data_IF_509887610442
#
_entry.id   IF_509887610442
#
_cell.length_a   1.000
_cell.length_b   1.000
_cell.length_c   1.000
_cell.angle_alpha   90.00
_cell.angle_beta   90.00
_cell.angle_gamma   90.00
#
_symmetry.space_group_name_H-M   'P 1'
#
loop_
_entity.id
_entity.type
_entity.pdbx_description
1 polymer ?
#
# COMPACT_ATOMS: atom_id res chain seq x y z
N UNK A 1 16.10 -19.79 -1.21
CA UNK A 1 14.87 -20.42 -2.02
C UNK A 1 14.56 -21.05 -2.96
N UNK A 2 13.79 -22.16 -3.05
CA UNK A 2 13.43 -22.62 -4.31
C UNK A 2 12.56 -21.73 -5.13
N UNK A 3 12.79 -21.40 -6.67
CA UNK A 3 11.96 -20.30 -7.46
C UNK A 3 10.70 -20.07 -7.07
N UNK A 4 10.03 -21.51 -7.24
CA UNK A 4 8.72 -21.51 -7.20
C UNK A 4 8.10 -21.46 -5.89
N UNK A 5 9.15 -21.64 -5.11
CA UNK A 5 8.25 -20.84 -3.81
C UNK A 5 8.52 -19.20 -3.54
N UNK A 6 8.89 -18.77 -4.28
CA UNK A 6 9.36 -17.03 -4.52
C UNK A 6 7.64 -16.38 -5.12
N UNK A 7 7.87 -16.86 -6.05
CA UNK A 7 6.40 -17.07 -7.07
C UNK A 7 5.07 -17.19 -6.44
N UNK A 8 5.17 -18.45 -5.39
CA UNK A 8 3.97 -18.45 -5.02
C UNK A 8 3.64 -17.56 -3.85
N UNK A 9 4.74 -17.58 -2.84
CA UNK A 9 4.46 -16.29 -2.30
C UNK A 9 4.33 -15.05 -3.04
N UNK A 10 4.91 -14.26 -3.87
CA UNK A 10 4.53 -12.99 -4.33
C UNK A 10 3.20 -13.41 -4.97
N UNK A 11 2.80 -14.56 -5.93
CA UNK A 11 1.68 -14.24 -6.45
C UNK A 11 0.18 -14.69 -5.82
N UNK A 12 0.14 -16.37 -5.46
CA UNK A 12 -0.84 -17.23 -5.19
C UNK A 12 -1.23 -16.93 -3.49
N UNK A 13 -0.12 -17.17 -2.79
CA UNK A 13 -0.49 -16.86 -1.27
C UNK A 13 -0.98 -15.47 -0.95
N UNK A 14 -0.44 -14.66 -2.03
CA UNK A 14 -0.96 -13.14 -1.07
C UNK A 14 -2.09 -12.86 -1.69
N UNK A 15 -2.31 -13.48 -3.02
CA UNK A 15 -3.97 -12.99 -3.39
C UNK A 15 -4.84 -14.53 -2.45
N UNK A 16 -4.34 -14.99 -1.89
CA UNK A 16 -5.22 -15.68 -0.86
C UNK A 16 -5.46 -15.56 0.57
N UNK A 17 -4.24 -14.35 1.02
CA UNK A 17 -4.06 -14.35 2.22
C UNK A 17 -5.20 -12.54 1.92
N UNK A 18 -5.34 -12.07 1.26
CA UNK A 18 -5.86 -11.02 0.94
C UNK A 18 -7.75 -11.37 0.42
N UNK A 19 -8.16 -12.51 0.41
CA UNK A 19 -8.95 -13.23 -0.48
C UNK A 19 -9.61 -12.76 -2.15
N UNK A 20 -8.57 -12.03 -2.38
CA UNK A 20 -8.74 -12.16 -3.73
C UNK A 20 -8.42 -13.16 -4.82
N UNK A 21 -9.79 -13.73 -4.84
CA UNK A 21 -10.02 -15.24 -5.23
C UNK A 21 -9.75 -15.51 -7.05
N UNK A 22 -9.69 -14.37 -7.47
CA UNK A 22 -9.67 -14.08 -9.25
C UNK A 22 -8.31 -13.80 -9.55
N UNK A 23 -7.31 -13.53 -8.25
CA UNK A 23 -5.73 -12.96 -8.93
C UNK A 23 -4.80 -13.99 -8.37
N UNK A 24 -3.79 -13.97 -8.89
CA UNK A 24 -2.44 -14.80 -8.18
C UNK A 24 -2.54 -16.05 -8.91
N UNK A 25 -2.69 -16.35 -9.65
CA UNK A 25 -2.80 -17.69 -10.11
C UNK A 25 -2.97 -17.77 -11.94
N UNK A 26 -1.67 -18.29 -12.88
CA UNK A 26 -2.19 -18.87 -13.85
C UNK A 26 -3.25 -19.45 -14.34
N UNK A 27 -4.46 -19.33 -14.47
CA UNK A 27 -5.37 -20.21 -14.92
C UNK A 27 -6.50 -19.92 -15.26
N UNK A 28 -7.77 -20.84 -16.17
CA UNK A 28 -8.78 -20.23 -16.65
C UNK A 28 -9.77 -19.55 -15.68
N UNK A 29 -10.15 -18.69 -15.88
CA UNK A 29 -11.39 -17.98 -15.21
C UNK A 29 -10.70 -16.99 -13.94
N UNK A 30 -8.99 -16.85 -14.17
CA UNK A 30 -8.77 -15.88 -13.58
C UNK A 30 -8.14 -14.59 -14.05
N UNK A 31 -8.22 -13.34 -13.76
CA UNK A 31 -7.30 -12.30 -14.13
C UNK A 31 -6.00 -12.40 -14.87
N UNK A 32 -5.78 -11.87 -16.06
CA UNK A 32 -4.71 -11.81 -16.93
C UNK A 32 -3.88 -10.52 -16.30
N UNK A 33 -3.10 -10.97 -14.76
CA UNK A 33 -2.63 -9.96 -14.71
C UNK A 33 -1.05 -10.85 -14.80
N UNK A 34 -0.32 -10.98 -15.46
CA UNK A 34 0.50 -11.92 -16.13
C UNK A 34 2.06 -11.18 -16.17
N UNK A 35 2.93 -11.53 -15.94
CA UNK A 35 4.68 -10.99 -16.15
C UNK A 35 5.35 -11.88 -17.13
N UNK A 36 6.18 -11.55 -18.33
CA UNK A 36 6.66 -12.75 -18.81
C UNK A 36 8.03 -12.10 -18.35
N UNK A 37 8.58 -13.20 -18.30
CA UNK A 37 9.70 -13.16 -17.67
C UNK A 37 10.92 -13.93 -18.78
N UNK A 38 12.01 -13.60 -19.14
CA UNK A 38 13.54 -14.16 -20.10
C UNK A 38 14.17 -14.55 -19.17
N UNK A 39 14.42 -14.41 -17.71
CA UNK A 39 14.82 -15.19 -16.51
C UNK A 39 14.03 -15.26 -15.70
N UNK A 40 13.95 -16.20 -15.14
CA UNK A 40 13.00 -16.41 -13.95
C UNK A 40 14.07 -16.32 -12.28
N UNK A 41 15.65 -16.46 -12.65
CA UNK A 41 16.55 -16.42 -11.67
C UNK A 41 16.60 -15.19 -11.46
N UNK A 42 16.82 -14.20 -11.98
CA UNK A 42 17.64 -12.71 -12.51
C UNK A 42 15.74 -11.96 -12.60
N UNK A 43 14.60 -12.65 -12.27
CA UNK A 43 13.54 -11.75 -12.70
C UNK A 43 13.94 -10.71 -13.90
N UNK A 44 14.16 -10.80 -14.56
CA UNK A 44 14.39 -10.36 -15.75
C UNK A 44 12.47 -10.14 -16.82
N UNK A 45 12.29 -9.04 -16.93
CA UNK A 45 10.77 -9.06 -17.18
C UNK A 45 11.19 -8.62 -19.11
N UNK A 46 10.52 -8.90 -19.28
CA UNK A 46 10.39 -9.23 -20.78
C UNK A 46 8.58 -8.10 -21.51
N UNK A 47 7.82 -7.90 -20.79
CA UNK A 47 6.44 -7.64 -20.68
C UNK A 47 5.84 -7.64 -19.36
N UNK A 48 4.64 -6.99 -19.54
CA UNK A 48 4.05 -7.19 -17.96
C UNK A 48 2.43 -6.67 -19.36
N UNK A 49 1.35 -7.44 -18.65
CA UNK A 49 -0.04 -7.79 -19.00
C UNK A 49 -1.07 -7.26 -17.31
N UNK A 50 -1.83 -6.37 -17.47
CA UNK A 50 -2.54 -5.93 -16.61
C UNK A 50 -4.24 -6.14 -17.24
N UNK A 51 -4.84 -7.12 -16.77
CA UNK A 51 -6.30 -7.73 -17.46
C UNK A 51 -6.00 -7.74 -18.67
N UNK A 52 -5.21 -8.28 -19.00
CA UNK A 52 -4.63 -8.91 -20.46
C UNK A 52 -4.51 -8.30 -21.41
N UNK A 53 -4.20 -6.57 -21.30
CA UNK A 53 -3.70 -5.55 -21.98
C UNK A 53 -2.12 -5.24 -21.86
N UNK A 54 -1.26 -5.25 -22.51
CA UNK A 54 0.32 -5.04 -22.58
C UNK A 54 0.34 -3.45 -21.83
N UNK A 55 1.14 -3.00 -20.70
CA UNK A 55 1.76 -2.05 -20.69
C UNK A 55 3.10 -1.84 -20.30
N UNK A 56 3.45 -0.78 -20.46
CA UNK A 56 4.89 -0.35 -20.82
C UNK A 56 5.32 0.68 -19.76
N UNK A 57 6.44 0.95 -19.91
CA UNK A 57 7.10 1.95 -18.84
C UNK A 57 6.55 3.54 -19.18
N UNK A 58 6.43 3.62 -20.72
CA UNK A 58 6.11 5.07 -21.40
C UNK A 58 4.24 5.54 -21.04
N UNK A 59 3.52 4.36 -21.01
CA UNK A 59 2.01 4.06 -20.74
C UNK A 59 2.18 4.51 -19.27
N UNK A 60 2.62 3.85 -18.65
CA UNK A 60 2.36 3.96 -17.31
C UNK A 60 3.38 5.39 -16.84
N UNK A 61 3.59 6.21 -17.26
CA UNK A 61 4.53 7.48 -16.91
C UNK A 61 3.38 8.52 -17.66
N UNK A 62 3.20 8.17 -18.74
CA UNK A 62 2.25 9.29 -19.23
C UNK A 62 0.78 9.43 -18.73
N UNK A 63 0.09 8.13 -17.62
CA UNK A 63 -1.34 8.26 -16.88
C UNK A 63 -0.56 8.52 -16.05
N UNK A 64 0.30 8.64 -15.50
CA UNK A 64 0.73 8.89 -13.48
C UNK A 64 0.16 10.05 -13.13
N UNK A 65 0.40 11.00 -13.78
CA UNK A 65 -0.83 12.17 -13.54
C UNK A 65 -2.35 12.10 -13.07
N UNK A 66 -2.86 11.59 -13.73
CA UNK A 66 -4.44 11.21 -13.75
C UNK A 66 -4.35 9.98 -12.59
N UNK A 67 -3.68 8.96 -12.31
CA UNK A 67 -4.23 8.01 -11.20
C UNK A 67 -3.90 8.88 -10.21
N UNK A 68 -3.08 9.91 -9.70
CA UNK A 68 -2.36 10.67 -8.82
C UNK A 68 -3.88 11.81 -8.32
N UNK A 69 -4.16 12.28 -9.55
CA UNK A 69 -5.32 13.15 -8.95
C UNK A 69 -6.78 12.26 -8.78
N UNK A 70 -6.80 11.21 -9.52
CA UNK A 70 -7.86 10.15 -8.70
C UNK A 70 -7.92 9.54 -7.19
N UNK A 71 -6.81 9.28 -6.55
CA UNK A 71 -6.72 8.59 -5.59
C UNK A 71 -6.63 9.89 -4.68
N UNK A 72 -6.80 10.87 -4.77
CA UNK A 72 -7.37 12.21 -4.38
C UNK A 72 -6.75 12.20 -2.61
N UNK A 73 -5.46 11.90 -2.58
CA UNK A 73 -5.13 11.83 -1.35
C UNK A 73 -5.16 13.42 -1.06
N UNK A 74 -4.83 13.51 0.96
CA UNK A 74 -4.19 14.60 1.16
C UNK A 74 -3.36 15.32 1.44
N UNK A 75 -2.95 16.01 0.15
CA UNK A 75 -1.78 16.85 0.33
C UNK A 75 -1.35 18.11 1.17
N UNK A 76 -2.64 18.38 1.65
CA UNK A 76 -1.94 19.39 3.16
C UNK A 76 -3.36 19.60 3.97
N UNK A 77 -2.99 20.33 5.08
CA UNK A 77 -4.29 20.54 6.22
C UNK A 77 -4.60 19.16 6.66
N UNK A 78 -3.43 17.80 6.85
CA UNK A 78 -4.01 16.64 7.77
C UNK A 78 -3.89 17.13 9.03
N UNK A 79 -2.98 18.14 9.69
CA UNK A 79 -3.06 18.30 11.05
C UNK A 79 -4.10 19.26 11.60
N UNK A 80 -5.64 18.41 11.27
CA UNK A 80 -6.65 19.07 11.91
C UNK A 80 -6.57 19.40 13.46
N UNK A 81 -5.95 20.24 14.41
CA UNK A 81 -5.62 20.29 15.62
C UNK A 81 -5.46 22.08 15.96
N UNK A 82 -6.29 22.69 16.87
CA UNK A 82 -6.28 24.11 17.37
C UNK A 82 -4.92 24.37 17.22
N UNK A 83 -4.03 25.49 17.44
CA UNK A 83 -2.72 25.89 17.96
C UNK A 83 -2.75 25.54 19.32
N UNK A 84 -1.61 25.80 19.31
CA UNK A 84 -0.71 24.73 20.36
C UNK A 84 -0.53 26.39 21.65
N UNK A 85 -0.37 26.58 22.30
CA UNK A 85 0.07 27.18 23.38
C UNK A 85 1.41 26.57 24.82
N UNK A 86 1.98 27.32 25.35
CA UNK A 86 2.99 26.52 26.05
C UNK A 86 2.10 26.15 27.27
N UNK A 87 1.10 26.67 27.96
CA UNK A 87 -0.34 25.72 28.56
C UNK A 87 -0.87 24.51 28.69
N UNK A 88 -0.60 23.88 27.22
CA UNK A 88 -1.18 22.97 27.02
C UNK A 88 -0.15 21.64 27.42
N UNK A 89 1.32 22.28 27.43
CA UNK A 89 2.34 20.95 28.00
C UNK A 89 2.11 21.49 29.17
N UNK A 90 1.50 21.96 30.09
CA UNK A 90 1.94 22.07 31.71
C UNK A 90 0.80 21.05 31.88
N UNK A 91 1.88 19.57 32.92
CA UNK A 91 0.85 18.61 33.99
C UNK A 91 -0.01 19.34 34.44
N UNK A 92 -1.25 18.91 34.31
CA UNK A 92 -2.26 18.93 35.94
C UNK A 92 -1.69 18.59 37.05
N UNK A 93 -1.14 19.82 37.63
CA UNK A 93 -0.93 19.11 39.12
C UNK A 93 -1.82 19.27 40.02
N UNK A 94 -3.15 17.85 40.49
CA UNK A 94 -3.51 17.53 41.28
C UNK A 94 -3.27 18.34 43.10
N UNK A 95 -3.59 19.24 42.56
CA UNK A 95 -3.63 19.78 44.26
C UNK A 95 -4.15 19.14 45.08
N UNK A 96 -3.12 18.17 45.94
CA UNK A 96 -4.20 17.50 47.05
C UNK A 96 -4.45 18.84 47.96
N UNK A 97 -6.22 18.95 48.34
CA UNK A 97 -6.81 19.74 49.58
C UNK A 97 -6.23 19.48 50.86
N UNK A 98 -5.44 20.36 51.03
CA UNK A 98 -4.90 20.69 52.35
C UNK A 98 -6.26 20.52 53.25
N UNK A 99 -6.66 19.40 53.68
CA UNK A 99 -7.70 19.56 55.29
C UNK A 99 -7.10 20.55 55.80
N UNK A 100 -8.11 21.63 56.69
CA UNK A 100 -7.59 22.42 57.46
C UNK A 100 -8.37 21.65 58.39
N UNK A 101 -7.92 21.17 59.31
CA UNK A 101 -8.43 21.12 60.39
C UNK A 101 -7.32 21.35 62.23
N UNK A 102 -8.58 21.93 62.47
CA UNK A 102 -8.02 22.23 64.11
C UNK A 102 -7.60 23.79 64.21
#
# INVERSE_FOLDING_TARGET
MPLHVAYRVASWSTARHFGLNHLGLLAPGKQADIVLLSDARKVTVQQVLVKGEPIDAQTLQAEESARLAQSAPPYGNTIARQPVSASDFCPAIYARKTLSGH
#
